data_IF_160807273914
#
_entry.id   IF_160807273914
#
_cell.length_a   1.000
_cell.length_b   1.000
_cell.length_c   1.000
_cell.angle_alpha   90.00
_cell.angle_beta   90.00
_cell.angle_gamma   90.00
#
_symmetry.space_group_name_H-M   'P 1'
#
loop_
_entity.id
_entity.type
_entity.pdbx_description
1 polymer ?
#
# COMPACT_ATOMS: atom_id res chain seq x y z
N UNK A 1 12.54 -3.80 2.27
CA UNK A 1 12.33 -3.18 1.33
C UNK A 1 11.76 -1.61 1.62
N UNK A 2 12.80 -0.71 1.11
CA UNK A 2 12.61 1.09 0.85
C UNK A 2 11.78 1.02 -0.43
N UNK A 3 12.61 -0.01 -1.46
CA UNK A 3 11.86 0.03 -2.64
C UNK A 3 10.17 -0.01 -3.18
N UNK A 4 9.69 -0.50 -2.31
CA UNK A 4 8.37 -0.55 -2.43
C UNK A 4 7.82 1.07 -2.36
N UNK A 5 7.59 1.94 -0.70
CA UNK A 5 7.52 2.96 -0.73
C UNK A 5 7.51 3.67 -2.13
N UNK A 6 9.28 3.62 -2.33
CA UNK A 6 9.29 4.64 -3.36
C UNK A 6 9.42 4.52 -4.91
N UNK A 7 8.94 2.76 -5.15
CA UNK A 7 8.09 2.54 -6.55
C UNK A 7 6.38 3.08 -6.39
N UNK A 8 5.75 2.88 -5.71
CA UNK A 8 4.96 3.59 -5.59
C UNK A 8 4.50 4.80 -5.25
N UNK A 9 5.29 5.71 -5.46
CA UNK A 9 5.21 7.11 -5.32
C UNK A 9 5.57 7.77 -6.48
N UNK A 10 5.97 6.56 -7.54
CA UNK A 10 6.75 7.31 -8.68
C UNK A 10 5.94 7.36 -9.86
N UNK A 11 4.59 6.39 -9.94
CA UNK A 11 3.90 6.21 -11.03
C UNK A 11 2.69 7.04 -10.99
N UNK A 12 1.90 8.18 -10.36
CA UNK A 12 1.06 8.74 -10.47
C UNK A 12 1.53 10.17 -11.28
N UNK A 13 1.27 9.50 -12.82
CA UNK A 13 1.27 10.87 -13.40
C UNK A 13 -0.26 10.88 -13.89
N UNK A 14 -1.38 11.60 -13.45
CA UNK A 14 -2.56 11.60 -13.88
C UNK A 14 -2.19 13.03 -14.78
N UNK A 15 -1.78 12.58 -16.06
CA UNK A 15 -1.63 14.34 -17.32
C UNK A 15 -3.41 14.10 -17.42
N UNK A 16 -4.07 14.86 -16.97
CA UNK A 16 -5.35 15.12 -17.09
C UNK A 16 -6.60 14.53 -16.84
N UNK A 17 -7.58 14.91 -15.70
CA UNK A 17 -8.43 14.33 -15.18
C UNK A 17 -8.14 13.84 -13.77
N UNK A 18 -9.42 13.56 -12.97
CA UNK A 18 -9.32 14.18 -11.18
C UNK A 18 -8.66 13.37 -11.08
N UNK A 19 -7.59 14.22 -9.74
CA UNK A 19 -6.58 13.36 -9.04
C UNK A 19 -7.23 12.12 -8.16
N UNK A 20 -7.20 11.33 -8.79
CA UNK A 20 -7.68 10.32 -7.86
C UNK A 20 -6.29 9.29 -7.59
N UNK A 21 -6.35 8.88 -6.74
CA UNK A 21 -5.62 7.69 -6.20
C UNK A 21 -5.59 6.15 -6.85
N UNK A 22 -4.00 6.07 -7.55
CA UNK A 22 -4.14 5.16 -8.63
C UNK A 22 -4.31 3.58 -7.74
N UNK A 23 -5.70 3.21 -8.70
CA UNK A 23 -6.20 2.07 -8.17
C UNK A 23 -5.53 0.78 -8.49
N UNK A 24 -4.49 0.74 -9.18
CA UNK A 24 -3.30 -0.13 -8.95
C UNK A 24 -2.52 -0.12 -7.90
N UNK A 25 -2.09 1.42 -7.48
CA UNK A 25 -1.70 1.35 -6.36
C UNK A 25 -2.38 0.78 -5.04
N UNK A 26 -3.60 0.90 -4.90
CA UNK A 26 -4.90 0.52 -3.96
C UNK A 26 -4.68 -1.09 -3.47
N UNK A 27 -4.71 -1.58 -4.85
CA UNK A 27 -4.62 -3.67 -5.14
C UNK A 27 -3.32 -4.14 -4.45
N UNK A 28 -2.12 -3.60 -5.24
CA UNK A 28 -1.08 -3.43 -4.32
C UNK A 28 -1.13 -3.21 -2.72
N UNK A 29 -1.22 -2.15 -2.52
CA UNK A 29 -1.67 -2.28 -1.05
C UNK A 29 -2.54 -3.34 -0.30
N UNK A 30 -3.18 -3.97 -0.56
CA UNK A 30 -4.04 -4.81 -0.38
C UNK A 30 -3.65 -5.90 -0.35
N UNK A 31 -3.17 -6.16 -1.90
CA UNK A 31 -2.54 -7.52 -1.76
C UNK A 31 -1.58 -7.69 -0.71
N UNK A 32 -0.41 -6.79 -0.42
CA UNK A 32 1.03 -6.81 0.24
C UNK A 32 0.42 -6.82 1.74
N UNK A 33 -1.26 -6.47 2.31
CA UNK A 33 -1.15 -6.13 3.32
C UNK A 33 -1.45 -7.83 4.20
N UNK A 34 -2.84 -7.90 2.72
CA UNK A 34 -3.29 -9.47 2.85
C UNK A 34 -2.33 -10.62 2.83
N UNK A 35 -1.56 -10.76 2.40
CA UNK A 35 -0.18 -11.47 2.44
C UNK A 35 0.55 -11.89 3.29
N UNK A 36 0.68 -10.62 4.23
CA UNK A 36 1.52 -10.68 5.73
C UNK A 36 0.71 -10.82 6.58
N UNK A 37 -0.36 -10.13 7.01
CA UNK A 37 -1.25 -9.77 7.86
C UNK A 37 -2.14 -10.87 8.03
N UNK A 38 -2.52 -11.65 6.95
CA UNK A 38 -3.75 -12.50 6.55
C UNK A 38 -4.97 -12.11 6.71
N UNK A 39 -5.66 -10.76 6.58
CA UNK A 39 -6.70 -10.09 6.79
C UNK A 39 -7.46 -10.62 5.72
N UNK A 40 -8.43 -10.14 5.94
CA UNK A 40 -9.31 -10.26 4.77
C UNK A 40 -9.34 -8.92 3.59
N UNK A 41 -9.31 -9.07 2.30
CA UNK A 41 -9.70 -7.79 1.05
C UNK A 41 -10.73 -6.88 2.12
N UNK A 42 -11.82 -7.18 2.38
CA UNK A 42 -13.00 -6.41 2.78
C UNK A 42 -12.20 -5.64 4.36
N UNK A 43 -11.24 -6.36 5.08
CA UNK A 43 -11.04 -5.58 6.28
C UNK A 43 -10.51 -4.52 5.71
N UNK A 44 -9.49 -4.82 4.81
CA UNK A 44 -8.19 -3.51 4.52
C UNK A 44 -8.93 -2.90 3.30
N UNK A 45 -10.00 -2.95 2.92
CA UNK A 45 -10.83 -2.01 2.31
C UNK A 45 -11.51 -1.10 2.49
N UNK A 46 -11.79 -1.54 4.05
CA UNK A 46 -12.76 -0.96 4.71
C UNK A 46 -12.11 0.66 5.83
N UNK A 47 -10.30 0.63 5.81
CA UNK A 47 -9.38 0.98 6.39
C UNK A 47 -9.65 2.53 5.74
N UNK A 48 -9.53 3.69 6.01
CA UNK A 48 -9.08 4.63 5.48
C UNK A 48 -7.99 4.34 4.90
N UNK A 49 -7.64 5.50 3.40
CA UNK A 49 -6.27 5.92 2.89
C UNK A 49 -4.77 5.51 3.46
N UNK A 50 -4.99 6.79 4.92
CA UNK A 50 -4.07 6.71 5.56
C UNK A 50 -3.43 6.01 6.13
N UNK A 51 -4.50 5.31 7.15
CA UNK A 51 -4.00 4.00 7.73
C UNK A 51 -4.18 2.73 7.31
N UNK A 52 -4.58 2.48 5.89
CA UNK A 52 -3.76 1.49 5.34
C UNK A 52 -2.32 1.73 4.72
N UNK A 53 -2.06 2.97 4.47
CA UNK A 53 -0.84 3.29 4.29
C UNK A 53 0.10 3.50 5.39
N UNK A 54 -0.07 3.58 6.33
CA UNK A 54 0.79 3.62 7.61
C UNK A 54 1.22 1.76 7.88
N UNK A 55 -0.05 0.89 8.03
CA UNK A 55 0.24 -0.43 8.25
C UNK A 55 1.35 -0.90 7.26
N UNK A 56 1.09 -0.56 5.73
CA UNK A 56 2.08 -0.64 4.90
C UNK A 56 3.36 -0.65 4.92
N UNK A 57 3.90 0.96 6.33
CA UNK A 57 5.03 0.82 6.24
C UNK A 57 5.23 0.16 7.27
N UNK A 58 4.10 0.26 8.51
CA UNK A 58 5.22 -1.09 9.59
C UNK A 58 5.07 -2.43 9.47
N UNK A 59 4.70 -3.14 8.56
CA UNK A 59 5.08 -4.39 8.06
C UNK A 59 6.33 -4.41 7.40
N UNK A 60 6.48 -3.27 6.66
CA UNK A 60 7.71 -3.13 5.82
C UNK A 60 9.01 -3.19 6.43
N UNK A 61 8.91 -2.09 7.69
CA UNK A 61 9.89 -1.62 9.01
C UNK A 61 10.30 -3.43 9.43
N UNK A 62 9.45 -4.03 9.86
CA UNK A 62 9.03 -5.30 10.84
C UNK A 62 10.02 -5.84 9.70
N UNK A 63 9.53 -6.28 8.64
CA UNK A 63 10.28 -7.20 7.05
C UNK A 63 11.96 -6.77 7.47
N UNK A 64 12.15 -5.79 7.32
CA UNK A 64 13.53 -4.85 7.28
C UNK A 64 14.71 -5.36 8.37
N UNK A 65 13.73 -5.91 9.81
CA UNK A 65 14.56 -6.11 10.94
C UNK A 65 14.33 -7.57 11.11
N UNK A 66 13.95 -8.31 10.60
CA UNK A 66 13.84 -9.81 10.53
C UNK A 66 15.01 -10.44 9.68
N UNK A 67 15.42 -10.09 8.76
CA UNK A 67 16.59 -10.64 8.13
C UNK A 67 17.99 -9.96 8.40
#
# INVERSE_FOLDING_TARGET
MPELQSRFYRRGLSIGGIVGYPLDRLHEEVAFLAMHLHWSRAEILNMDHRERVRWVGYVSQINQRGE
#
